data_IF_982505752152
#
_entry.id   IF_982505752152
#
_cell.length_a   1.000
_cell.length_b   1.000
_cell.length_c   1.000
_cell.angle_alpha   90.00
_cell.angle_beta   90.00
_cell.angle_gamma   90.00
#
_symmetry.space_group_name_H-M   'P 1'
#
loop_
_entity.id
_entity.type
_entity.pdbx_description
1 polymer ?
#
# COMPACT_ATOMS: atom_id res chain seq x y z
N UNK A 1 30.12 -6.08 16.19
CA UNK A 1 29.58 -4.74 16.16
C UNK A 1 27.94 -4.99 15.72
N UNK A 2 27.23 -4.19 17.07
CA UNK A 2 25.96 -4.10 16.59
C UNK A 2 25.31 -2.84 16.45
N UNK A 3 24.78 -2.21 15.39
CA UNK A 3 24.68 -1.29 14.56
C UNK A 3 23.32 -0.97 14.93
N UNK A 4 22.73 -0.22 15.90
CA UNK A 4 21.22 -0.21 16.78
C UNK A 4 20.57 1.31 15.45
N UNK A 5 19.82 0.69 14.98
CA UNK A 5 18.88 1.63 13.90
C UNK A 5 18.50 2.67 13.84
N UNK A 6 18.79 3.82 14.12
CA UNK A 6 18.94 4.86 14.35
C UNK A 6 17.13 4.97 14.29
N UNK A 7 16.15 5.75 15.13
CA UNK A 7 14.77 5.68 14.61
C UNK A 7 14.93 7.07 13.63
N UNK A 8 13.87 6.76 12.49
CA UNK A 8 13.67 7.74 11.13
C UNK A 8 13.09 8.99 11.43
N UNK A 9 14.64 10.19 11.43
CA UNK A 9 13.69 11.22 11.92
C UNK A 9 12.59 11.43 11.49
N UNK A 10 11.84 12.09 12.38
CA UNK A 10 10.71 12.33 12.28
C UNK A 10 10.58 13.42 11.61
N UNK A 11 10.03 14.00 10.25
CA UNK A 11 9.89 14.67 9.24
C UNK A 11 8.95 16.35 9.44
N UNK A 12 8.31 15.93 10.71
CA UNK A 12 8.05 16.88 11.32
C UNK A 12 8.82 17.85 12.19
N UNK A 13 10.04 17.30 13.10
CA UNK A 13 10.54 17.97 13.09
C UNK A 13 11.97 17.91 12.94
N UNK A 14 12.56 17.36 11.90
CA UNK A 14 14.18 17.66 10.87
C UNK A 14 13.43 18.10 9.90
N UNK A 15 13.87 19.77 9.67
CA UNK A 15 13.61 20.11 7.92
C UNK A 15 14.22 19.77 7.01
N UNK A 16 15.17 18.73 7.26
CA UNK A 16 16.38 18.17 6.41
C UNK A 16 15.43 16.80 5.75
N UNK A 17 15.16 16.23 6.91
CA UNK A 17 14.23 14.97 6.70
C UNK A 17 13.26 15.29 5.41
N UNK A 18 12.39 16.50 6.31
CA UNK A 18 11.43 16.61 5.29
C UNK A 18 11.98 17.47 3.63
N UNK A 19 12.19 17.74 3.25
CA UNK A 19 12.97 18.38 2.14
C UNK A 19 13.46 16.95 1.26
N UNK A 20 14.25 15.53 2.12
CA UNK A 20 14.66 14.61 1.15
C UNK A 20 13.55 13.51 0.88
N UNK A 21 12.57 13.84 1.79
CA UNK A 21 11.09 13.28 1.54
C UNK A 21 10.40 13.58 0.49
N UNK A 22 10.54 15.14 -0.06
CA UNK A 22 9.76 16.29 -1.10
C UNK A 22 10.66 15.68 -2.20
N UNK A 23 11.41 15.32 -2.14
CA UNK A 23 13.00 15.34 -2.98
C UNK A 23 12.43 13.50 -3.83
N UNK A 24 11.99 12.55 -2.88
CA UNK A 24 11.66 11.70 -3.22
C UNK A 24 9.85 11.48 -3.40
N UNK A 25 9.42 12.24 -3.18
CA UNK A 25 7.98 12.18 -3.44
C UNK A 25 7.76 12.85 -4.99
N UNK A 26 8.80 13.87 -5.38
CA UNK A 26 8.71 14.24 -6.68
C UNK A 26 9.41 13.48 -7.71
N UNK A 27 10.40 13.12 -7.31
CA UNK A 27 10.76 11.83 -8.17
C UNK A 27 10.20 10.53 -8.44
N UNK A 28 9.61 10.03 -7.62
CA UNK A 28 8.19 9.30 -7.62
C UNK A 28 7.45 9.62 -8.38
N UNK A 29 6.60 11.11 -8.16
CA UNK A 29 5.89 11.55 -9.45
C UNK A 29 6.22 12.06 -10.35
N UNK A 30 7.75 12.15 -10.97
CA UNK A 30 8.07 11.99 -12.09
C UNK A 30 8.13 10.88 -13.37
N UNK A 31 8.73 10.03 -12.30
CA UNK A 31 8.42 8.45 -12.67
C UNK A 31 6.81 7.77 -13.25
N UNK A 32 6.06 8.11 -12.09
CA UNK A 32 4.76 7.84 -12.32
C UNK A 32 3.75 8.51 -13.23
N UNK A 33 4.44 9.73 -13.66
CA UNK A 33 3.56 10.86 -14.81
C UNK A 33 4.16 9.89 -16.28
N UNK A 34 5.74 10.02 -16.40
CA UNK A 34 6.04 9.04 -16.80
C UNK A 34 5.80 7.67 -17.91
N UNK A 35 5.50 6.67 -16.66
CA UNK A 35 4.50 5.14 -16.87
C UNK A 35 3.38 6.13 -17.59
N UNK A 36 2.25 6.78 -16.63
CA UNK A 36 1.39 6.99 -17.45
C UNK A 36 1.55 7.57 -19.17
N UNK A 37 2.72 8.42 -19.54
CA UNK A 37 2.54 8.85 -20.55
C UNK A 37 3.05 7.77 -21.39
N UNK A 38 3.72 7.01 -21.26
CA UNK A 38 3.90 5.45 -22.37
C UNK A 38 2.38 4.45 -22.56
N UNK A 39 1.76 4.46 -21.15
CA UNK A 39 0.64 3.87 -21.10
C UNK A 39 -0.22 4.54 -22.48
N UNK A 40 -0.44 6.10 -22.42
CA UNK A 40 -1.39 6.59 -22.98
C UNK A 40 -0.73 6.23 -24.34
N UNK A 41 0.54 6.64 -24.38
CA UNK A 41 0.85 6.58 -26.02
C UNK A 41 1.12 5.01 -26.83
N UNK A 42 1.09 3.91 -26.13
CA UNK A 42 0.39 2.59 -25.93
C UNK A 42 -0.74 2.60 -26.83
N UNK A 43 -1.81 3.20 -25.98
CA UNK A 43 -3.32 3.10 -26.28
C UNK A 43 -3.48 3.40 -27.55
N UNK A 44 -3.20 4.71 -27.56
CA UNK A 44 -3.23 5.04 -29.01
C UNK A 44 -3.00 4.45 -30.13
N UNK A 45 -1.76 3.95 -29.99
CA UNK A 45 -1.12 3.12 -31.32
C UNK A 45 -1.82 1.92 -31.23
N UNK A 46 -2.45 1.48 -30.39
CA UNK A 46 -3.44 0.20 -30.30
C UNK A 46 -5.01 0.43 -30.89
N UNK A 47 -5.46 1.67 -30.32
CA UNK A 47 -6.53 2.26 -30.89
C UNK A 47 -6.43 2.55 -32.65
N UNK A 48 -5.32 2.89 -32.76
CA UNK A 48 -5.33 3.49 -34.60
C UNK A 48 -4.73 1.99 -34.88
N UNK A 49 -4.92 0.89 -34.41
CA UNK A 49 -4.56 -0.48 -34.72
C UNK A 49 -6.43 -1.13 -34.80
N UNK A 50 -7.27 -0.50 -34.26
CA UNK A 50 -8.75 -1.04 -34.24
C UNK A 50 -8.62 -1.69 -32.96
N UNK A 51 -8.06 -2.04 -31.95
CA UNK A 51 -8.45 -2.35 -30.61
C UNK A 51 -8.59 -1.54 -29.71
N UNK A 52 -9.89 -1.17 -29.47
CA UNK A 52 -10.59 -0.65 -28.20
C UNK A 52 -10.45 -0.65 -27.22
N UNK A 53 -10.77 -2.55 -27.16
CA UNK A 53 -10.42 -2.98 -25.80
C UNK A 53 -9.27 -3.16 -24.86
N UNK A 54 -9.10 -2.50 -23.87
CA UNK A 54 -7.83 -2.75 -22.97
C UNK A 54 -7.54 -4.36 -23.22
N UNK A 55 -6.15 -5.04 -22.88
CA UNK A 55 -6.14 -6.66 -22.46
C UNK A 55 -6.94 -6.52 -21.15
N UNK A 56 -6.71 -7.51 -20.92
CA UNK A 56 -6.84 -7.52 -18.92
C UNK A 56 -5.83 -7.34 -17.93
N UNK A 57 -4.37 -7.25 -18.25
CA UNK A 57 -3.42 -7.29 -17.85
C UNK A 57 -3.43 -5.21 -17.45
N UNK A 58 -3.91 -4.19 -18.90
CA UNK A 58 -4.08 -2.78 -18.77
C UNK A 58 -5.50 -2.40 -18.09
N UNK A 59 -6.39 -3.39 -17.69
CA UNK A 59 -7.64 -2.90 -16.80
C UNK A 59 -6.59 -2.96 -15.22
N UNK A 60 -5.68 -3.82 -14.95
CA UNK A 60 -5.04 -3.65 -13.77
C UNK A 60 -4.76 -2.72 -13.31
N UNK A 61 -5.15 -2.04 -11.98
CA UNK A 61 -5.03 -0.61 -11.60
C UNK A 61 -3.79 -0.19 -12.17
N UNK A 62 -3.49 1.10 -12.12
CA UNK A 62 -1.58 1.39 -12.09
C UNK A 62 -1.29 0.40 -11.16
N UNK A 63 0.11 0.29 -11.32
CA UNK A 63 1.08 -0.28 -10.51
C UNK A 63 0.68 1.54 -9.25
N UNK A 64 1.15 0.86 -7.96
CA UNK A 64 0.32 1.18 -7.11
C UNK A 64 1.98 2.47 -6.64
N UNK A 65 1.92 3.09 -5.89
CA UNK A 65 3.04 3.73 -5.28
C UNK A 65 4.58 2.67 -5.44
N UNK A 66 4.99 3.08 -6.09
CA UNK A 66 6.48 2.69 -5.71
C UNK A 66 7.55 3.10 -5.60
N UNK A 67 8.63 2.71 -5.14
CA UNK A 67 9.93 4.13 -4.38
C UNK A 67 10.21 4.62 -5.68
N UNK A 68 10.48 5.57 -5.48
CA UNK A 68 11.77 6.21 -7.05
C UNK A 68 12.79 5.91 -6.45
N UNK A 69 14.15 5.75 -7.78
CA UNK A 69 15.38 5.48 -7.63
C UNK A 69 15.74 3.97 -8.47
N UNK A 70 16.89 3.82 -8.53
CA UNK A 70 17.37 2.59 -9.16
C UNK A 70 17.68 1.95 -7.52
N UNK A 71 17.87 2.19 -6.55
CA UNK A 71 18.25 1.71 -5.41
C UNK A 71 16.81 1.54 -4.34
N UNK A 72 16.63 -0.37 -4.30
CA UNK A 72 15.57 -0.22 -3.67
C UNK A 72 15.63 0.07 -1.84
N UNK A 73 14.31 0.11 -1.27
CA UNK A 73 14.00 0.69 -0.04
C UNK A 73 14.93 0.12 0.60
N UNK A 74 15.50 0.30 2.08
CA UNK A 74 16.42 -0.71 2.51
C UNK A 74 15.49 -1.23 3.62
N UNK A 75 15.78 -2.91 4.07
CA UNK A 75 14.47 -3.21 4.57
C UNK A 75 14.58 -2.66 6.31
N UNK A 76 15.51 -1.84 7.12
CA UNK A 76 14.94 -1.21 8.20
C UNK A 76 13.97 0.00 7.56
N UNK A 77 14.13 0.79 6.26
CA UNK A 77 13.31 1.66 6.34
C UNK A 77 11.83 1.42 6.30
N UNK A 78 11.88 0.18 5.31
CA UNK A 78 9.90 -0.62 5.49
C UNK A 78 9.63 -0.98 6.47
N UNK A 79 10.52 -1.74 7.22
CA UNK A 79 9.77 -1.68 8.61
C UNK A 79 9.99 -0.16 9.77
N UNK A 80 10.59 0.24 9.53
CA UNK A 80 9.66 2.04 10.23
C UNK A 80 8.21 2.48 9.01
N UNK A 81 8.58 2.31 8.13
CA UNK A 81 7.77 2.58 7.24
C UNK A 81 6.29 1.93 7.88
N UNK A 82 6.12 0.48 7.66
CA UNK A 82 5.13 -0.20 8.20
C UNK A 82 4.84 -0.22 9.68
N UNK A 83 5.69 -0.22 10.42
CA UNK A 83 5.48 0.86 11.86
C UNK A 83 4.45 2.33 11.82
N UNK A 84 5.15 2.71 11.47
CA UNK A 84 4.07 4.02 10.94
C UNK A 84 2.66 4.20 10.67
N UNK A 85 2.82 3.44 9.54
CA UNK A 85 1.27 2.95 9.10
C UNK A 85 0.60 2.03 9.58
N UNK A 86 1.03 1.37 10.71
CA UNK A 86 0.27 0.43 11.12
C UNK A 86 -0.20 1.17 12.47
N UNK A 87 0.65 2.16 13.56
CA UNK A 87 0.03 2.84 14.22
C UNK A 87 -0.96 4.26 13.69
N UNK A 88 -0.73 4.48 12.66
CA UNK A 88 -1.98 5.19 11.91
C UNK A 88 -3.58 4.45 11.78
N UNK A 89 -3.28 3.30 10.84
CA UNK A 89 -4.27 1.81 10.73
C UNK A 89 -4.83 2.07 12.25
N UNK A 90 -4.23 1.56 13.37
CA UNK A 90 -4.78 1.54 14.60
C UNK A 90 -5.20 2.90 15.35
N UNK A 91 -4.91 4.01 15.06
CA UNK A 91 -5.55 5.09 15.38
C UNK A 91 -6.94 5.55 14.51
N UNK A 92 -6.81 5.06 13.52
CA UNK A 92 -7.65 5.76 12.25
C UNK A 92 -9.01 5.24 12.28
N UNK A 93 -10.04 6.35 12.28
CA UNK A 93 -11.63 6.30 12.28
C UNK A 93 -12.29 4.97 11.93
N UNK A 94 -13.18 4.20 12.52
CA UNK A 94 -13.63 2.57 12.18
C UNK A 94 -14.79 3.01 11.41
N UNK A 95 -14.83 2.52 10.59
CA UNK A 95 -16.58 2.83 10.06
C UNK A 95 -17.89 2.32 11.10
N UNK A 96 -18.66 3.47 11.21
CA UNK A 96 -20.01 3.06 12.18
C UNK A 96 -20.87 2.30 11.85
N UNK A 97 -21.59 1.90 12.89
CA UNK A 97 -22.50 0.86 12.44
C UNK A 97 -24.27 1.33 11.32
N UNK A 98 -24.05 2.95 11.14
CA UNK A 98 -24.62 3.43 10.24
C UNK A 98 -24.17 3.09 8.74
N UNK A 99 -22.83 2.73 8.28
CA UNK A 99 -22.07 2.84 6.99
C UNK A 99 -22.16 1.19 6.90
N UNK A 100 -22.62 0.27 7.60
CA UNK A 100 -22.62 -1.65 7.14
C UNK A 100 -23.69 -2.15 8.11
N UNK A 101 -24.44 -2.71 7.47
CA UNK A 101 -25.15 -3.89 8.13
C UNK A 101 -24.10 -4.66 9.05
N UNK A 102 -25.13 -5.38 9.81
CA UNK A 102 -24.55 -6.75 11.32
C UNK A 102 -23.19 -7.41 10.25
N UNK A 103 -23.98 -7.89 9.27
CA UNK A 103 -23.05 -8.96 8.61
C UNK A 103 -21.85 -8.51 8.09
N UNK A 104 -22.05 -7.23 7.34
CA UNK A 104 -20.71 -6.98 6.78
C UNK A 104 -19.83 -5.91 7.97
N UNK A 105 -20.33 -5.37 8.73
CA UNK A 105 -19.51 -4.88 10.17
C UNK A 105 -19.09 -5.98 10.65
N UNK A 106 -19.65 -7.30 10.58
CA UNK A 106 -18.47 -8.90 11.13
C UNK A 106 -17.35 -8.86 10.32
N UNK A 107 -17.47 -8.74 9.15
CA UNK A 107 -16.96 -8.93 7.71
C UNK A 107 -15.29 -7.77 8.08
N UNK A 108 -15.80 -6.39 7.94
CA UNK A 108 -14.74 -5.72 8.12
C UNK A 108 -13.93 -5.31 9.46
N UNK A 109 -14.82 -6.35 10.22
CA UNK A 109 -14.05 -6.44 11.78
C UNK A 109 -13.05 -7.51 11.82
N UNK A 110 -13.14 -8.53 11.11
CA UNK A 110 -12.43 -9.31 10.83
C UNK A 110 -10.97 -9.31 9.75
N UNK A 111 -11.61 -8.33 8.59
CA UNK A 111 -10.44 -7.94 8.08
C UNK A 111 -9.72 -7.00 8.42
N UNK A 112 -10.07 -5.81 9.17
CA UNK A 112 -9.13 -5.08 9.90
C UNK A 112 -7.93 -5.67 10.92
N UNK A 113 -9.02 -7.08 11.60
CA UNK A 113 -8.38 -8.01 12.83
C UNK A 113 -6.86 -8.86 12.01
N UNK A 114 -7.28 -9.52 11.28
CA UNK A 114 -6.20 -10.27 10.17
C UNK A 114 -5.20 -9.08 9.86
N UNK A 115 -5.22 -7.66 9.14
CA UNK A 115 -4.52 -7.06 8.85
C UNK A 115 -4.09 -6.51 9.70
N UNK A 116 -4.12 -6.11 11.19
CA UNK A 116 -3.48 -5.72 12.07
C UNK A 116 -2.64 -6.60 12.94
N UNK A 117 -3.14 -8.40 12.54
CA UNK A 117 -2.14 -9.90 13.05
C UNK A 117 -0.97 -9.59 12.27
N UNK A 118 -1.18 -9.48 11.00
CA UNK A 118 -0.35 -9.72 9.48
C UNK A 118 1.15 -9.09 9.76
N UNK A 119 0.33 -7.31 10.02
CA UNK A 119 1.40 -6.15 10.46
C UNK A 119 2.41 -6.44 11.68
N UNK A 120 1.26 -7.18 12.53
CA UNK A 120 2.35 -7.41 13.63
C UNK A 120 3.22 -8.50 13.85
N UNK A 121 2.80 -9.41 12.94
CA UNK A 121 3.99 -10.82 12.73
C UNK A 121 5.01 -9.92 11.68
N UNK A 122 4.84 -9.50 10.83
CA UNK A 122 5.82 -8.56 10.18
C UNK A 122 7.43 -7.90 10.41
N UNK A 123 6.33 -7.04 11.81
CA UNK A 123 7.09 -6.18 12.50
C UNK A 123 8.07 -6.95 13.81
N UNK A 124 7.47 -7.75 14.43
CA UNK A 124 7.83 -9.15 15.21
C UNK A 124 8.76 -10.13 14.21
N UNK A 125 9.13 -10.19 13.26
CA UNK A 125 9.77 -10.55 12.42
C UNK A 125 10.75 -9.66 11.68
N UNK A 126 11.01 -8.79 12.10
CA UNK A 126 11.77 -7.43 11.30
C UNK A 126 11.82 -7.55 10.19
N UNK A 127 10.69 -8.03 9.70
CA UNK A 127 10.47 -7.59 7.98
C UNK A 127 10.40 -8.96 7.70
N UNK A 128 10.16 -10.02 8.05
CA UNK A 128 10.41 -11.14 7.69
C UNK A 128 9.79 -12.31 8.34
N UNK A 129 8.01 -11.92 7.80
CA UNK A 129 6.83 -12.75 7.89
C UNK A 129 7.18 -14.37 7.47
N UNK A 130 6.62 -14.70 8.48
CA UNK A 130 6.58 -16.45 7.93
C UNK A 130 5.77 -16.87 6.70
N UNK A 131 5.25 -17.88 6.06
CA UNK A 131 4.54 -18.48 4.94
C UNK A 131 2.92 -18.15 5.58
N UNK A 132 2.38 -18.54 6.38
CA UNK A 132 0.98 -18.83 6.92
C UNK A 132 0.81 -17.38 6.93
N UNK A 133 1.76 -16.10 7.47
CA UNK A 133 1.37 -14.44 7.89
C UNK A 133 1.24 -13.89 5.87
N UNK A 134 2.06 -14.38 5.05
CA UNK A 134 2.57 -14.01 3.39
C UNK A 134 1.07 -14.36 3.40
N UNK A 135 0.33 -15.72 3.15
CA UNK A 135 -0.62 -15.92 2.49
C UNK A 135 -2.19 -15.49 3.64
N UNK A 136 -2.17 -15.15 4.65
CA UNK A 136 -2.93 -14.64 5.31
C UNK A 136 -3.30 -13.22 4.60
N UNK A 137 -2.14 -12.10 4.46
CA UNK A 137 -1.85 -11.02 3.74
C UNK A 137 -2.47 -11.26 2.83
N UNK A 138 -2.16 -11.90 1.62
CA UNK A 138 -2.28 -11.93 0.43
C UNK A 138 -3.93 -12.23 0.10
N UNK A 139 -4.48 -12.76 0.78
CA UNK A 139 -5.84 -13.38 1.09
C UNK A 139 -7.05 -12.17 1.68
N UNK A 140 -6.26 -11.47 2.84
CA UNK A 140 -7.00 -10.12 3.38
C UNK A 140 -6.72 -9.02 2.12
N UNK A 141 -5.77 -8.55 1.54
CA UNK A 141 -5.40 -7.85 0.65
C UNK A 141 -6.86 -8.02 -0.30
N UNK A 142 -7.15 -9.32 -1.09
CA UNK A 142 -7.91 -9.64 -2.05
C UNK A 142 -9.55 -9.67 -1.74
N UNK A 143 -10.23 -9.41 -0.25
CA UNK A 143 -10.93 -9.68 0.14
C UNK A 143 -11.31 -7.73 0.38
N UNK A 144 -10.72 -7.33 0.41
CA UNK A 144 -10.12 -5.65 0.68
C UNK A 144 -10.19 -4.97 -0.35
N UNK A 145 -9.69 -5.83 -1.65
CA UNK A 145 -9.60 -4.91 -3.06
C UNK A 145 -11.27 -5.81 -3.46
N UNK A 146 -11.64 -6.22 -3.43
CA UNK A 146 -13.04 -6.94 -4.03
C UNK A 146 -14.75 -6.42 -2.55
N UNK A 147 -14.10 -5.27 -1.74
CA UNK A 147 -15.05 -4.52 -0.85
C UNK A 147 -15.05 -3.01 -2.05
N UNK A 148 -13.62 -2.84 -2.25
CA UNK A 148 -13.63 -1.61 -2.89
C UNK A 148 -14.75 -1.17 -3.71
N UNK A 149 -15.36 -0.23 -3.92
CA UNK A 149 -16.52 0.24 -5.33
C UNK A 149 -16.12 1.15 -5.87
N UNK A 150 -16.13 1.04 -7.24
CA UNK A 150 -16.12 2.37 -8.30
C UNK A 150 -16.82 3.20 -7.76
N UNK A 151 -16.44 4.31 -7.92
CA UNK A 151 -17.36 5.72 -7.27
C UNK A 151 -17.55 6.18 -5.97
N UNK A 152 -18.29 7.27 -5.95
CA UNK A 152 -18.39 7.62 -4.03
C UNK A 152 -19.25 6.69 -3.32
N UNK A 153 -18.58 6.04 -2.84
CA UNK A 153 -18.84 4.79 -1.77
C UNK A 153 -18.68 5.23 -0.19
N UNK A 154 -19.56 5.73 0.86
CA UNK A 154 -19.46 6.38 1.84
C UNK A 154 -18.09 5.25 2.83
N UNK A 155 -18.23 4.11 2.32
CA UNK A 155 -17.29 3.30 3.07
C UNK A 155 -15.68 2.79 2.31
N UNK A 156 -15.58 3.63 1.41
CA UNK A 156 -14.45 3.56 0.21
C UNK A 156 -13.71 4.79 1.08
N UNK A 157 -13.90 5.87 2.06
CA UNK A 157 -13.20 6.17 2.72
C UNK A 157 -12.49 5.59 4.03
N UNK A 158 -12.74 4.72 4.45
CA UNK A 158 -12.45 3.54 5.30
C UNK A 158 -11.23 2.63 4.65
N UNK A 159 -12.04 1.84 3.81
CA UNK A 159 -11.29 0.93 2.76
C UNK A 159 -10.33 1.36 1.80
N UNK A 160 -10.10 2.09 1.14
CA UNK A 160 -8.83 2.39 0.37
C UNK A 160 -7.42 3.24 1.79
N UNK A 161 -7.40 3.66 2.49
CA UNK A 161 -6.74 3.53 3.44
C UNK A 161 -6.05 2.01 3.94
N UNK A 162 -6.95 0.89 4.73
CA UNK A 162 -6.99 0.15 4.76
C UNK A 162 -6.14 -0.86 3.95
N UNK A 163 -6.48 -0.95 2.33
CA UNK A 163 -6.23 -1.38 0.97
C UNK A 163 -4.50 -0.68 1.11
N UNK A 164 -4.30 0.25 0.94
CA UNK A 164 -3.05 1.45 0.75
C UNK A 164 -2.17 0.70 1.86
N UNK A 165 -2.67 0.10 3.08
CA UNK A 165 -1.47 -0.15 4.06
C UNK A 165 -1.29 -1.80 4.06
N UNK A 166 -2.59 -2.93 2.98
CA UNK A 166 -2.15 -4.20 3.31
C UNK A 166 -1.24 -4.26 2.40
N UNK A 167 -1.29 -3.35 0.69
CA UNK A 167 -0.29 -3.18 -0.57
C UNK A 167 1.06 -3.02 0.06
N UNK A 168 1.02 -1.45 1.21
CA UNK A 168 2.41 -1.59 1.64
C UNK A 168 3.34 -2.64 1.95
N UNK A 169 2.30 -3.14 2.92
CA UNK A 169 2.75 -4.71 3.57
C UNK A 169 3.60 -5.83 2.91
N UNK A 170 2.40 -6.16 1.52
CA UNK A 170 2.37 -7.09 0.61
C UNK A 170 4.44 -7.00 -0.06
N UNK A 171 4.54 -5.06 -0.25
CA UNK A 171 5.69 -4.96 -1.09
C UNK A 171 6.60 -5.18 0.10
N UNK A 172 6.50 -4.73 1.51
CA UNK A 172 7.63 -4.64 2.82
C UNK A 172 7.77 -6.14 2.56
N UNK A 173 7.53 -7.24 2.44
CA UNK A 173 7.21 -8.94 2.44
C UNK A 173 7.92 -9.61 1.44
N UNK A 174 7.37 -8.92 0.30
CA UNK A 174 8.55 -9.73 -0.40
C UNK A 174 9.89 -8.91 -1.02
N UNK A 175 10.25 -7.33 -0.91
CA UNK A 175 11.42 -6.85 -0.93
C UNK A 175 12.42 -7.50 0.34
N UNK A 176 11.64 -8.35 1.27
CA UNK A 176 12.52 -8.65 2.35
C UNK A 176 12.92 -10.48 2.36
N UNK A 177 12.30 -10.69 1.02
CA UNK A 177 12.57 -12.80 0.69
C UNK A 177 13.84 -12.37 -0.91
#
# INVERSE_FOLDING_TARGET
MTTVALPSPDPRRDPVALVRALEVLEAGRAVHLSNVAEFAVRRRTEKAHGRRTPRAGDTGRPPGPHWPGETPPSRLGLVAAVADRHTAFRRGPYPDATLADPARAGQLAGLHGRLDACAGAYLTGLGRPDGPARLELADTTRALDALVRSGPAPLNGYLLPWLRFARLLEYASDAAG
#
